data_IF_399967545772
#
_entry.id   IF_399967545772
#
_cell.length_a   1.000
_cell.length_b   1.000
_cell.length_c   1.000
_cell.angle_alpha   90.00
_cell.angle_beta   90.00
_cell.angle_gamma   90.00
#
_symmetry.space_group_name_H-M   'P 1'
#
loop_
_entity.id
_entity.type
_entity.pdbx_description
1 polymer ?
#
# COMPACT_ATOMS: atom_id res chain seq x y z
N UNK A 1 17.26 11.68 -16.10
CA UNK A 1 16.47 13.32 -16.33
C UNK A 1 15.19 12.57 -16.83
N UNK A 2 14.89 12.17 -17.49
CA UNK A 2 13.75 12.06 -18.57
C UNK A 2 12.49 11.87 -17.67
N UNK A 3 12.81 10.64 -17.12
CA UNK A 3 11.96 9.99 -15.79
C UNK A 3 11.55 11.48 -15.09
N UNK A 4 11.73 12.35 -14.13
CA UNK A 4 11.87 13.09 -13.50
C UNK A 4 10.92 14.39 -14.39
N UNK A 5 11.48 14.87 -15.18
CA UNK A 5 10.81 15.78 -15.97
C UNK A 5 8.83 15.15 -16.70
N UNK A 6 9.18 14.20 -16.94
CA UNK A 6 7.32 13.52 -17.08
C UNK A 6 6.54 13.26 -16.01
N UNK A 7 7.21 12.97 -14.66
CA UNK A 7 6.42 12.60 -13.41
C UNK A 7 6.22 14.19 -13.32
N UNK A 8 6.58 15.48 -13.40
CA UNK A 8 6.86 16.37 -12.99
C UNK A 8 5.46 17.26 -13.96
N UNK A 9 4.99 16.85 -15.51
CA UNK A 9 4.28 16.89 -16.08
C UNK A 9 2.96 16.01 -15.71
N UNK A 10 2.94 15.12 -15.77
CA UNK A 10 1.52 14.23 -14.78
C UNK A 10 1.50 14.71 -13.73
N UNK A 11 2.14 15.36 -12.81
CA UNK A 11 2.23 16.06 -11.55
C UNK A 11 1.06 17.37 -11.92
N UNK A 12 1.59 18.36 -12.78
CA UNK A 12 1.16 19.33 -13.49
C UNK A 12 -0.56 19.32 -13.48
N UNK A 13 -0.28 18.15 -14.52
CA UNK A 13 -1.73 17.95 -15.36
C UNK A 13 -2.81 17.24 -14.18
N UNK A 14 -2.19 16.75 -13.34
CA UNK A 14 -3.45 16.49 -12.40
C UNK A 14 -3.77 17.44 -11.80
N UNK A 15 -3.11 18.83 -11.06
CA UNK A 15 -3.43 19.70 -10.57
C UNK A 15 -4.38 21.10 -11.54
N UNK A 16 -4.05 20.34 -13.08
CA UNK A 16 -4.73 21.20 -13.79
C UNK A 16 -6.45 20.67 -14.18
N UNK A 17 -6.26 19.32 -14.11
CA UNK A 17 -7.35 18.59 -14.22
C UNK A 17 -8.33 18.57 -13.26
N UNK A 18 -7.87 18.94 -12.18
CA UNK A 18 -8.92 18.92 -10.51
C UNK A 18 -8.49 20.59 -10.35
N UNK A 19 -8.47 21.53 -11.52
CA UNK A 19 -8.70 22.91 -11.13
C UNK A 19 -10.28 23.07 -11.90
N UNK A 20 -11.20 24.16 -11.69
CA UNK A 20 -12.43 24.42 -12.20
C UNK A 20 -12.19 25.26 -12.92
N UNK A 21 -11.19 25.85 -13.23
CA UNK A 21 -10.88 26.47 -14.62
C UNK A 21 -10.04 25.74 -15.68
N UNK A 22 -9.93 24.36 -15.42
CA UNK A 22 -9.54 23.71 -16.50
C UNK A 22 -10.17 22.41 -16.74
N UNK A 23 -10.13 21.56 -16.63
CA UNK A 23 -10.70 20.31 -17.12
C UNK A 23 -11.66 19.68 -16.07
N UNK A 24 -11.83 20.51 -15.24
CA UNK A 24 -13.29 20.44 -13.84
C UNK A 24 -13.24 19.16 -13.45
N UNK A 25 -12.34 18.15 -13.47
CA UNK A 25 -12.14 16.78 -13.04
C UNK A 25 -12.08 16.48 -11.49
N UNK A 26 -11.97 17.27 -10.99
CA UNK A 26 -11.64 17.48 -9.45
C UNK A 26 -12.82 16.03 -8.74
N UNK A 27 -13.70 16.44 -9.08
CA UNK A 27 -15.20 15.66 -8.77
C UNK A 27 -15.03 14.11 -9.10
N UNK A 28 -14.76 14.01 -9.92
CA UNK A 28 -14.41 12.36 -10.93
C UNK A 28 -13.37 11.85 -10.11
N UNK A 29 -12.07 12.68 -10.48
CA UNK A 29 -10.64 12.32 -9.21
C UNK A 29 -11.05 11.97 -8.11
N UNK A 30 -11.92 12.88 -6.79
CA UNK A 30 -12.34 12.12 -5.94
C UNK A 30 -13.25 10.85 -5.76
N UNK A 31 -13.99 10.73 -6.67
CA UNK A 31 -14.63 9.75 -6.75
C UNK A 31 -13.93 8.40 -6.83
N UNK A 32 -13.75 8.65 -8.03
CA UNK A 32 -12.65 7.43 -8.49
C UNK A 32 -11.37 6.94 -7.16
N UNK A 33 -10.79 8.09 -6.52
CA UNK A 33 -10.16 7.88 -5.28
C UNK A 33 -11.08 7.09 -4.03
N UNK A 34 -12.22 7.50 -3.58
CA UNK A 34 -13.34 7.21 -3.09
C UNK A 34 -13.50 5.49 -3.54
N UNK A 35 -13.63 5.35 -5.03
CA UNK A 35 -14.48 4.11 -4.93
C UNK A 35 -13.21 3.05 -5.09
N UNK A 36 -11.99 3.57 -5.78
CA UNK A 36 -10.45 2.48 -5.73
C UNK A 36 -10.04 2.80 -4.35
N UNK A 37 -9.69 3.16 -3.31
CA UNK A 37 -8.92 2.71 -1.73
C UNK A 37 -9.37 2.15 -1.13
N UNK A 38 -10.65 1.74 -1.11
CA UNK A 38 -11.12 0.53 -0.23
C UNK A 38 -10.65 -0.55 -1.14
N UNK A 39 -10.56 -1.03 -2.34
CA UNK A 39 -10.24 -2.06 -2.99
C UNK A 39 -8.97 -2.33 -2.80
N UNK A 40 -7.86 -1.44 -3.20
CA UNK A 40 -6.43 -0.83 -2.76
C UNK A 40 -6.57 -1.97 -1.29
N UNK A 41 -7.17 -0.80 -0.43
CA UNK A 41 -7.11 -1.81 1.13
C UNK A 41 -7.41 -2.85 1.42
N UNK A 42 -8.53 -3.10 1.01
CA UNK A 42 -8.83 -4.54 0.70
C UNK A 42 -8.07 -5.95 0.10
N UNK A 43 -7.33 -5.42 -1.32
CA UNK A 43 -6.34 -6.04 -1.59
C UNK A 43 -5.08 -6.12 -0.24
N UNK A 44 -4.13 -4.96 -0.05
CA UNK A 44 -3.35 -4.93 0.65
C UNK A 44 -3.80 -5.63 1.98
N UNK A 45 -4.82 -5.23 2.83
CA UNK A 45 -5.10 -5.70 4.20
C UNK A 45 -5.52 -7.84 4.21
N UNK A 46 -5.18 -7.99 3.01
CA UNK A 46 -5.24 -9.51 2.62
C UNK A 46 -4.06 -10.18 2.25
N UNK A 47 -3.76 -9.23 1.94
CA UNK A 47 -1.66 -9.71 2.15
C UNK A 47 -1.20 -9.60 3.16
N UNK A 48 -1.95 -8.26 4.22
CA UNK A 48 -1.03 -8.46 5.26
C UNK A 48 -1.47 -9.43 6.16
N UNK A 49 -2.79 -9.89 6.29
CA UNK A 49 -3.25 -10.58 6.87
C UNK A 49 -2.06 -12.00 7.01
N UNK A 50 -2.08 -12.08 5.30
CA UNK A 50 -1.26 -13.99 4.83
C UNK A 50 0.24 -13.48 5.76
N UNK A 51 1.04 -12.71 5.62
CA UNK A 51 1.89 -11.97 6.08
C UNK A 51 1.90 -12.23 7.29
N UNK A 52 0.86 -11.71 8.05
CA UNK A 52 0.62 -11.97 9.95
C UNK A 52 0.77 -13.08 10.39
N UNK A 53 0.25 -13.38 9.51
CA UNK A 53 -0.25 -15.31 10.35
C UNK A 53 1.41 -15.97 9.60
N UNK A 54 1.82 -16.04 8.92
CA UNK A 54 2.97 -16.49 8.95
C UNK A 54 4.15 -16.10 9.67
N UNK A 55 4.66 -14.45 9.94
CA UNK A 55 5.20 -14.02 10.97
C UNK A 55 4.86 -14.82 12.39
N UNK A 56 3.85 -14.82 13.05
CA UNK A 56 3.52 -15.01 14.25
C UNK A 56 3.46 -16.70 14.19
N UNK A 57 3.42 -17.30 13.38
CA UNK A 57 4.23 -19.25 13.18
C UNK A 57 5.33 -18.99 13.05
N UNK A 58 6.27 -18.55 12.63
CA UNK A 58 7.59 -18.70 12.04
C UNK A 58 8.26 -18.07 14.00
N UNK A 59 7.86 -16.91 14.24
CA UNK A 59 8.24 -16.69 15.69
C UNK A 59 7.84 -17.74 16.86
N UNK A 60 7.04 -18.43 17.19
CA UNK A 60 6.46 -19.21 17.54
C UNK A 60 7.04 -20.45 17.49
N UNK A 61 7.44 -21.03 16.73
CA UNK A 61 8.71 -21.95 16.43
C UNK A 61 9.87 -21.74 17.06
N UNK A 62 10.97 -20.47 16.51
CA UNK A 62 11.56 -19.96 16.80
C UNK A 62 11.67 -19.95 18.30
N UNK A 63 10.67 -19.72 19.10
CA UNK A 63 11.02 -19.82 20.33
C UNK A 63 10.61 -20.66 20.85
N UNK A 64 10.09 -21.90 20.87
CA UNK A 64 10.00 -23.42 20.79
C UNK A 64 11.36 -23.90 20.41
N UNK A 65 12.05 -23.45 19.38
CA UNK A 65 13.33 -24.49 19.56
C UNK A 65 14.75 -23.62 20.43
N UNK A 66 14.79 -22.24 20.88
CA UNK A 66 15.02 -21.39 21.70
C UNK A 66 14.86 -22.64 23.13
N UNK A 67 13.93 -22.61 23.42
CA UNK A 67 13.55 -23.35 25.21
C UNK A 67 13.84 -24.51 24.91
N UNK A 68 13.52 -25.42 23.82
CA UNK A 68 14.43 -26.80 23.95
C UNK A 68 15.53 -26.96 23.78
N UNK A 69 16.51 -25.68 23.20
CA UNK A 69 18.02 -25.88 23.04
C UNK A 69 18.33 -25.19 23.99
N UNK A 70 17.56 -24.51 25.12
CA UNK A 70 18.18 -24.17 26.36
C UNK A 70 17.79 -25.30 27.84
N UNK A 71 16.95 -26.14 27.55
CA UNK A 71 16.40 -27.15 28.17
C UNK A 71 17.40 -28.47 28.41
N UNK A 72 17.92 -28.70 26.85
CA UNK A 72 18.76 -29.91 26.69
C UNK A 72 20.45 -29.38 26.99
N UNK A 73 20.42 -28.31 27.02
CA UNK A 73 21.98 -27.87 27.58
C UNK A 73 21.94 -28.05 29.36
#
# INVERSE_FOLDING_TARGET
MVSMIIGFIFIAFTVLAALPFGLGWGSDIIAFLKGGSPVLAAFIGLIAIFVGIADIRDKREAKKEEEQSRAKE
#
